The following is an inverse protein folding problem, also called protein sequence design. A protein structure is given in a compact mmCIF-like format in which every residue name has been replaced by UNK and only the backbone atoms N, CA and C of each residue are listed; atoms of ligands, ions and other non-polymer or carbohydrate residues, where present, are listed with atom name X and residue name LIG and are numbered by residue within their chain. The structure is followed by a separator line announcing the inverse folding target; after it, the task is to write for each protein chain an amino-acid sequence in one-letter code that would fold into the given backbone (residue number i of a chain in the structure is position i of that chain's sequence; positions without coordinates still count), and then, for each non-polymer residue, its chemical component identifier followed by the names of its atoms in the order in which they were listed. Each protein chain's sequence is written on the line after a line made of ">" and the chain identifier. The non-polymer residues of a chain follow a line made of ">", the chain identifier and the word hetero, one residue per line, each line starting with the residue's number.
data_IF_031647355548
#
_entry.id   IF_031647355548
#
_cell.length_a   1.000
_cell.length_b   1.000
_cell.length_c   1.000
_cell.angle_alpha   90.00
_cell.angle_beta   90.00
_cell.angle_gamma   90.00
#
_symmetry.space_group_name_H-M   'P 1'
#
loop_
_entity.id
_entity.type
_entity.pdbx_description
1 polymer ?
#
# COMPACT_ATOMS: atom_id res chain seq x y z
N UNK A 1 5.85 -18.44 2.04
CA UNK A 1 4.81 -18.31 1.07
C UNK A 1 3.86 -19.86 0.97
N UNK A 2 4.60 -20.93 0.34
CA UNK A 2 4.39 -22.14 -0.37
C UNK A 2 4.04 -22.79 0.90
N UNK A 3 4.59 -22.73 1.96
CA UNK A 3 4.88 -23.74 3.23
C UNK A 3 3.04 -23.72 3.88
N UNK A 4 2.47 -22.63 3.78
CA UNK A 4 1.27 -21.62 4.73
C UNK A 4 0.30 -22.06 3.95
N UNK A 5 0.12 -21.84 2.03
CA UNK A 5 -0.89 -21.87 1.37
C UNK A 5 -1.77 -23.49 1.22
N UNK A 6 -1.27 -23.98 2.18
CA UNK A 6 -2.03 -25.20 2.36
C UNK A 6 -2.03 -26.66 1.57
N UNK A 7 -0.96 -26.28 0.81
CA UNK A 7 -0.16 -27.31 0.07
C UNK A 7 -0.48 -27.10 -1.19
N UNK A 8 -1.40 -26.24 -1.88
CA UNK A 8 -1.93 -26.03 -2.71
C UNK A 8 -1.19 -26.43 -4.08
N UNK A 9 -1.38 -27.31 -5.42
CA UNK A 9 -0.69 -27.60 -6.15
C UNK A 9 0.01 -26.07 -7.18
N UNK A 10 1.58 -26.28 -7.46
CA UNK A 10 1.91 -25.13 -8.09
C UNK A 10 1.80 -25.35 -9.27
N UNK A 11 0.44 -24.30 -9.88
CA UNK A 11 0.23 -24.88 -11.36
C UNK A 11 0.45 -24.11 -12.21
N UNK A 12 1.47 -23.35 -11.94
CA UNK A 12 2.69 -22.47 -12.73
C UNK A 12 1.31 -20.82 -13.14
N UNK A 13 0.70 -21.14 -12.79
CA UNK A 13 -0.75 -19.94 -12.84
C UNK A 13 -0.07 -18.95 -11.20
N UNK A 14 0.02 -17.78 -11.42
CA UNK A 14 0.41 -17.10 -9.50
C UNK A 14 -1.14 -16.95 -9.12
N UNK A 15 -1.20 -17.25 -8.19
CA UNK A 15 -2.21 -16.98 -7.32
C UNK A 15 -2.48 -15.85 -7.04
N UNK A 16 -3.81 -14.91 -7.41
CA UNK A 16 -3.96 -13.77 -7.01
C UNK A 16 -4.11 -13.56 -5.07
N UNK A 17 -3.00 -12.47 -4.68
CA UNK A 17 -2.98 -11.93 -3.37
C UNK A 17 -4.35 -11.75 -2.95
N UNK A 18 -4.76 -11.70 -2.04
CA UNK A 18 -6.11 -11.50 -1.52
C UNK A 18 -6.20 -10.79 0.25
N UNK A 19 -5.64 -9.61 0.10
CA UNK A 19 -5.36 -8.93 1.55
C UNK A 19 -6.69 -9.35 2.16
N UNK A 20 -8.05 -9.56 2.28
CA UNK A 20 -9.14 -9.77 2.85
C UNK A 20 -8.75 -11.44 4.14
N UNK A 21 -7.71 -12.29 3.23
CA UNK A 21 -7.44 -13.49 3.98
C UNK A 21 -6.21 -13.39 4.90
N UNK A 22 -6.73 -13.75 6.44
CA UNK A 22 -5.98 -12.94 7.17
C UNK A 22 -4.33 -14.35 7.24
N UNK A 23 -4.16 -15.45 6.82
CA UNK A 23 -3.32 -16.39 6.61
C UNK A 23 -2.06 -15.83 5.51
N UNK A 24 -2.87 -15.55 4.18
CA UNK A 24 -1.91 -15.10 3.36
C UNK A 24 -1.55 -13.87 3.36
N UNK A 25 -1.93 -13.10 4.19
CA UNK A 25 -1.34 -11.75 5.13
C UNK A 25 -0.20 -11.79 6.09
N UNK A 26 -0.64 -13.35 6.93
CA UNK A 26 0.91 -13.07 7.84
C UNK A 26 1.37 -14.22 7.08
N UNK A 27 1.18 -15.05 6.24
CA UNK A 27 2.44 -15.23 5.28
C UNK A 27 2.99 -14.52 4.69
N UNK A 28 2.67 -13.10 4.09
CA UNK A 28 3.20 -12.28 3.04
C UNK A 28 3.96 -11.48 3.79
N UNK A 29 3.54 -10.82 5.42
CA UNK A 29 4.61 -10.12 6.18
C UNK A 29 5.46 -11.20 6.82
N UNK A 30 5.18 -12.41 6.93
CA UNK A 30 6.18 -12.58 8.14
C UNK A 30 7.28 -13.81 7.22
N UNK A 31 7.24 -14.09 6.04
CA UNK A 31 8.03 -14.97 4.99
C UNK A 31 8.42 -14.00 3.91
N UNK A 32 7.63 -13.09 3.81
CA UNK A 32 8.10 -11.83 2.59
C UNK A 32 8.94 -10.65 3.21
N UNK A 33 8.17 -9.91 3.64
CA UNK A 33 8.42 -8.26 4.62
C UNK A 33 9.62 -8.54 5.57
N UNK A 34 9.09 -9.40 6.63
CA UNK A 34 10.04 -9.23 7.75
C UNK A 34 11.66 -9.83 8.07
N UNK A 35 11.91 -10.28 6.72
CA UNK A 35 13.43 -10.92 6.64
C UNK A 35 13.68 -9.55 5.25
N UNK A 36 13.16 -8.89 4.72
CA UNK A 36 13.96 -7.64 4.18
C UNK A 36 13.82 -6.49 5.21
N UNK A 37 13.36 -6.42 6.36
CA UNK A 37 13.46 -5.82 6.93
C UNK A 37 14.29 -5.98 8.18
N UNK A 38 14.52 -6.86 8.43
CA UNK A 38 16.22 -7.70 9.22
C UNK A 38 17.06 -7.39 8.36
N UNK A 39 17.21 -7.41 7.49
CA UNK A 39 18.25 -7.27 5.75
C UNK A 39 18.40 -5.58 5.75
N UNK A 40 17.21 -4.84 6.27
CA UNK A 40 17.62 -3.15 6.49
C UNK A 40 16.21 -2.15 5.65
N UNK A 41 15.19 -2.89 5.29
CA UNK A 41 14.56 -2.08 4.50
C UNK A 41 13.12 -1.63 5.85
N UNK A 42 13.48 -0.03 5.51
CA UNK A 42 12.37 0.73 6.60
C UNK A 42 11.26 0.93 6.44
N UNK A 43 10.87 0.88 5.37
CA UNK A 43 9.13 0.87 4.75
C UNK A 43 9.02 0.66 3.64
N UNK A 44 7.51 0.14 3.22
CA UNK A 44 7.32 -0.28 1.85
C UNK A 44 6.35 0.85 1.42
N UNK A 45 6.75 0.71 -0.41
CA UNK A 45 5.80 1.54 -1.55
C UNK A 45 4.70 0.23 -1.80
N UNK A 46 3.62 0.27 -1.64
CA UNK A 46 2.10 -0.16 -1.77
C UNK A 46 1.56 1.03 -2.93
N UNK A 47 1.71 0.22 -3.92
CA UNK A 47 1.64 0.31 -5.51
C UNK A 47 -0.07 -0.06 -5.77
N UNK A 48 0.20 -1.07 -5.63
CA UNK A 48 -1.36 -1.79 -5.43
C UNK A 48 -2.56 -1.27 -6.91
N UNK A 49 -2.09 -1.65 -7.91
CA UNK A 49 -3.23 -1.75 -9.04
C UNK A 49 -4.16 -3.02 -9.45
N UNK A 50 -4.17 -3.80 -8.55
CA UNK A 50 -4.71 -5.10 -9.09
C UNK A 50 -6.38 -5.22 -8.80
N UNK A 51 -6.84 -4.26 -8.51
CA UNK A 51 -8.12 -4.15 -8.73
C UNK A 51 -8.97 -3.40 -7.43
N UNK A 52 -10.20 -3.11 -7.28
CA UNK A 52 -11.02 -2.49 -6.30
C UNK A 52 -11.59 -3.85 -5.32
N UNK A 53 -11.79 -5.03 -5.80
CA UNK A 53 -12.92 -5.61 -5.15
C UNK A 53 -11.64 -7.38 -4.38
N UNK A 54 -11.99 -7.47 -3.01
CA UNK A 54 -11.93 -8.39 -2.09
C UNK A 54 -12.57 -9.55 -2.46
N UNK A 55 -12.61 -10.55 -1.76
CA UNK A 55 -13.42 -11.39 -1.28
C UNK A 55 -14.29 -11.05 0.00
N UNK A 56 -14.17 -9.87 0.70
CA UNK A 56 -15.23 -9.50 1.59
C UNK A 56 -15.86 -8.13 0.46
N UNK A 57 -17.27 -8.41 0.70
CA UNK A 57 -18.02 -7.34 0.03
C UNK A 57 -18.12 -6.01 0.46
N UNK A 58 -17.72 -4.96 0.13
CA UNK A 58 -17.36 -3.64 -0.08
C UNK A 58 -15.93 -3.59 0.72
N UNK A 59 -14.84 -4.28 1.04
CA UNK A 59 -13.67 -3.86 1.60
C UNK A 59 -12.73 -3.86 0.27
N UNK A 60 -12.50 -2.40 0.50
CA UNK A 60 -11.28 -1.93 -0.63
C UNK A 60 -9.78 -2.71 -0.43
N UNK A 61 -9.42 -3.42 -1.38
CA UNK A 61 -7.87 -4.16 -0.92
C UNK A 61 -7.08 -3.06 -0.47
N UNK A 62 -6.47 -2.16 -1.13
CA UNK A 62 -5.97 -1.66 -0.52
C UNK A 62 -6.01 -0.40 0.42
N UNK A 63 -6.66 -0.03 0.92
CA UNK A 63 -7.28 0.48 1.68
C UNK A 63 -6.99 -0.94 3.40
N UNK A 64 -7.22 -2.15 3.26
CA UNK A 64 -6.80 -3.44 4.08
C UNK A 64 -5.83 -3.30 4.45
N UNK A 65 -4.72 -3.26 3.10
CA UNK A 65 -3.67 -3.43 2.70
C UNK A 65 -2.64 -2.60 3.83
N UNK A 66 -3.09 -1.26 3.68
CA UNK A 66 -2.71 -0.12 3.74
C UNK A 66 -2.41 0.12 5.93
N UNK A 67 -4.03 -0.51 5.82
CA UNK A 67 -3.83 -0.74 7.05
C UNK A 67 -3.09 -1.65 8.26
N UNK A 68 -3.10 -2.91 7.85
CA UNK A 68 -2.49 -4.31 8.31
C UNK A 68 -0.56 -3.98 8.11
N UNK A 69 -0.32 -3.12 6.94
CA UNK A 69 1.21 -2.63 6.98
C UNK A 69 1.71 -1.74 7.82
N UNK A 70 0.51 0.05 7.87
CA UNK A 70 0.97 0.51 9.15
C UNK A 70 1.18 0.21 10.40
N UNK A 71 0.67 -1.16 10.76
CA UNK A 71 0.16 -1.68 12.00
C UNK A 71 1.32 -2.36 12.17
N UNK A 72 1.90 -3.46 11.41
CA UNK A 72 3.17 -4.15 11.77
C UNK A 72 4.09 -3.44 11.20
N UNK A 73 4.44 -2.52 10.84
CA UNK A 73 5.66 -1.47 10.42
C UNK A 73 5.76 -0.93 12.28
N UNK A 74 4.56 -0.30 12.03
CA UNK A 74 4.43 0.14 13.64
C UNK A 74 5.10 -0.51 14.72
N UNK A 75 4.28 -1.73 15.15
CA UNK A 75 5.29 -2.43 16.23
C UNK A 75 6.48 -2.94 15.83
N UNK A 76 6.76 -3.24 14.75
CA UNK A 76 8.34 -3.56 14.53
C UNK A 76 9.45 -2.23 14.46
N UNK A 77 8.86 -1.59 14.09
CA UNK A 77 9.57 0.50 14.00
C UNK A 77 9.52 1.17 15.54
N UNK A 78 8.86 0.48 16.63
CA UNK A 78 9.08 1.13 17.83
C UNK A 78 7.15 2.57 17.65
N UNK A 79 6.39 2.12 17.22
CA UNK A 79 5.47 3.01 17.06
C UNK A 79 5.00 3.92 15.92
N UNK A 80 6.49 3.83 14.84
CA UNK A 80 6.19 4.82 13.63
C UNK A 80 6.40 4.22 12.40
N UNK A 81 5.35 3.33 12.30
CA UNK A 81 4.89 3.04 10.98
C UNK A 81 4.42 4.00 9.88
N UNK A 82 5.06 3.25 8.57
CA UNK A 82 5.51 4.06 7.72
C UNK A 82 5.31 3.49 6.38
N UNK A 83 4.42 4.10 5.34
CA UNK A 83 4.40 3.61 4.21
C UNK A 83 4.19 4.80 3.28
N UNK A 84 4.09 4.35 1.44
CA UNK A 84 4.21 5.19 0.61
C UNK A 84 3.16 4.97 -0.05
N UNK A 85 1.72 5.13 -0.44
CA UNK A 85 0.48 4.34 -1.13
C UNK A 85 -0.49 5.23 -2.20
N UNK A 86 -0.79 4.43 -2.97
CA UNK A 86 -1.97 5.26 -3.48
C UNK A 86 -3.10 5.41 -2.04
N UNK A 87 -3.92 6.73 -3.02
CA UNK A 87 -5.29 6.71 -2.30
C UNK A 87 -6.24 5.90 -2.45
N UNK A 88 -6.87 5.27 -1.12
CA UNK A 88 -7.43 4.31 -1.10
C UNK A 88 -8.86 4.84 -0.67
N UNK A 89 -9.39 6.38 -0.78
CA UNK A 89 -10.48 6.68 -0.25
C UNK A 89 -10.70 6.98 1.43
N UNK A 90 -11.89 7.47 1.41
CA UNK A 90 -11.96 8.23 2.94
C UNK A 90 -11.41 7.46 3.81
N UNK A 91 -10.28 8.03 5.19
CA UNK A 91 -10.24 7.39 6.85
C UNK A 91 -8.63 6.57 5.56
N UNK A 92 -7.90 6.58 4.74
CA UNK A 92 -6.90 6.50 4.01
C UNK A 92 -5.40 6.94 4.71
N UNK A 93 -6.18 8.59 5.07
CA UNK A 93 -5.13 9.63 6.06
C UNK A 93 -4.59 9.22 6.96
N UNK A 94 -5.19 7.52 7.53
CA UNK A 94 -4.44 7.43 9.07
C UNK A 94 -3.36 6.66 8.53
N UNK A 95 -2.67 6.21 7.37
CA UNK A 95 -1.75 5.53 6.79
C UNK A 95 -1.09 6.61 6.04
N UNK A 96 -0.48 6.61 6.42
CA UNK A 96 1.02 8.09 5.40
C UNK A 96 1.63 7.21 4.96
N UNK A 97 2.57 7.34 4.12
CA UNK A 97 2.12 8.86 3.08
C UNK A 97 1.38 8.54 1.92
N UNK A 98 0.95 9.07 1.60
CA UNK A 98 -0.31 8.96 -0.05
C UNK A 98 0.89 9.58 -1.02
N UNK A 99 0.54 9.28 -2.61
CA UNK A 99 1.35 9.68 -3.69
C UNK A 99 -0.05 9.92 -4.72
N UNK A 100 0.47 10.94 -5.49
CA UNK A 100 -0.65 11.44 -6.67
C UNK A 100 -0.59 10.47 -7.73
N UNK A 101 0.24 8.91 -7.81
CA UNK A 101 0.24 8.02 -8.75
C UNK A 101 1.11 8.50 -10.06
N UNK A 102 0.47 7.44 -11.33
CA UNK A 102 1.29 7.83 -12.48
C UNK A 102 1.21 9.25 -13.20
N UNK A 103 1.89 10.08 -13.23
CA UNK A 103 1.55 11.55 -13.71
C UNK A 103 2.24 11.62 -15.11
N UNK A 104 1.57 12.11 -16.30
CA UNK A 104 2.36 12.32 -17.41
C UNK A 104 3.01 13.58 -17.35
N UNK A 105 4.33 13.44 -17.69
CA UNK A 105 5.75 14.28 -18.40
C UNK A 105 4.90 15.79 -19.10
N UNK A 106 4.72 16.61 -18.26
CA UNK A 106 3.91 17.66 -18.72
C UNK A 106 4.17 19.04 -17.73
N UNK A 107 4.28 20.12 -18.89
CA UNK A 107 3.93 21.63 -17.57
C UNK A 107 2.40 21.80 -17.23
N UNK A 108 1.92 21.10 -17.66
CA UNK A 108 0.14 21.07 -17.54
C UNK A 108 0.22 19.91 -15.80
N UNK A 109 0.72 19.09 -16.05
CA UNK A 109 0.76 18.25 -14.80
C UNK A 109 1.43 19.02 -13.69
N UNK A 110 2.58 19.82 -13.84
CA UNK A 110 3.43 20.53 -13.20
C UNK A 110 2.56 21.41 -12.53
N UNK A 111 1.43 22.30 -13.21
CA UNK A 111 0.99 23.33 -12.95
C UNK A 111 -0.14 22.79 -12.07
N UNK A 112 -0.69 21.94 -12.18
CA UNK A 112 -1.74 21.25 -11.32
C UNK A 112 -1.73 20.63 -10.16
N UNK A 113 -0.07 20.05 -9.81
CA UNK A 113 0.06 19.18 -8.68
C UNK A 113 -0.07 19.92 -7.11
N UNK A 114 0.03 20.85 -7.67
CA UNK A 114 -0.09 21.66 -6.29
C UNK A 114 -0.77 22.22 -5.56
N UNK A 115 -2.20 22.44 -6.64
CA UNK A 115 -3.62 22.72 -5.96
C UNK A 115 -4.10 20.82 -5.87
N UNK A 116 -3.70 19.68 -6.47
CA UNK A 116 -3.98 18.69 -6.16
C UNK A 116 -3.28 18.28 -4.35
N UNK A 117 -2.08 18.42 -4.49
CA UNK A 117 -1.94 17.86 -3.19
C UNK A 117 -2.27 18.71 -2.11
N UNK A 118 -2.57 20.20 -2.38
CA UNK A 118 -3.25 20.74 -1.27
C UNK A 118 -4.61 20.27 -0.95
N UNK A 119 -5.21 19.66 -1.92
CA UNK A 119 -6.52 19.49 -1.90
C UNK A 119 -6.59 18.06 -1.12
N UNK A 120 -5.42 17.15 -0.68
CA UNK A 120 -5.54 16.59 0.54
C UNK A 120 -6.11 16.68 1.69
N UNK A 121 -5.58 18.02 1.92
CA UNK A 121 -6.30 18.33 3.08
C UNK A 121 -7.38 18.51 3.65
N UNK A 122 -8.56 18.56 2.10
CA UNK A 122 -9.48 18.55 2.65
C UNK A 122 -10.44 17.64 3.05
N UNK A 123 -9.65 16.44 3.34
CA UNK A 123 -9.71 14.89 3.85
C UNK A 123 -9.20 14.28 4.61
N UNK A 124 -8.50 15.87 5.28
CA UNK A 124 -7.18 15.39 6.39
C UNK A 124 -5.79 14.66 6.11
N UNK A 125 -5.51 14.43 4.83
CA UNK A 125 -4.66 13.96 4.20
C UNK A 125 -3.40 14.94 4.38
N UNK A 126 -2.83 14.64 5.60
CA UNK A 126 -1.45 15.68 5.68
C UNK A 126 -0.36 15.25 5.37
N UNK A 127 -0.13 13.95 4.71
CA UNK A 127 1.27 13.73 4.48
C UNK A 127 0.92 13.13 2.98
N UNK A 128 1.62 13.55 1.83
CA UNK A 128 1.61 14.02 0.36
C UNK A 128 3.06 14.14 0.02
N UNK A 129 2.78 12.86 -1.33
CA UNK A 129 3.67 13.05 -2.05
C UNK A 129 3.52 12.91 -3.62
N UNK A 130 4.63 13.15 -4.39
CA UNK A 130 4.18 12.83 -5.92
C UNK A 130 5.79 13.40 -6.56
N UNK A 131 5.48 11.95 -7.63
CA UNK A 131 6.86 12.00 -8.39
C UNK A 131 7.66 13.87 -9.45
N UNK A 132 8.50 14.18 -8.68
CA UNK A 132 9.06 15.50 -9.61
C UNK A 132 9.63 15.32 -11.16
N UNK A 133 8.70 15.51 -11.79
CA UNK A 133 9.38 15.45 -12.84
C UNK A 133 8.24 14.21 -13.55
N UNK A 134 7.16 14.33 -13.48
CA UNK A 134 6.37 13.16 -13.41
C UNK A 134 6.65 11.77 -13.57
N UNK A 135 5.89 10.72 -14.10
CA UNK A 135 6.54 9.20 -14.50
C UNK A 135 6.68 8.68 -15.26
#
# INVERSE_FOLDING_TARGET
>A
MARRDGGRPVDGHGHPFDPSDPELVAAYLEEVLHPLEDDGVDFWWIDWQQGTHSRTPGLDPLWILNHVQVLDSSRRHGGRGLILSRYAGPGSHRYPVGFSGDTVVSWASLAFQPEFTATASNIGYGWWSHDIGGH
#
